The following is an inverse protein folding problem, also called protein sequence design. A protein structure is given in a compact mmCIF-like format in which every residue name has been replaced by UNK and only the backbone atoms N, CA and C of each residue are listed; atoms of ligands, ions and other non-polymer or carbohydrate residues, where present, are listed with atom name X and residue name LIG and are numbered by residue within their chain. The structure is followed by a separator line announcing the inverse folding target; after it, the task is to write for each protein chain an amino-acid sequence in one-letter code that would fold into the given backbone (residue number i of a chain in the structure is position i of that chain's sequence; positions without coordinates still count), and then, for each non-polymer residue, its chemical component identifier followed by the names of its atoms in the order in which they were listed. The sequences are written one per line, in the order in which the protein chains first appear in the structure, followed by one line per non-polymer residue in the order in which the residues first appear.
data_IF_269717648221
#
_entry.id   IF_269717648221
#
_cell.length_a   1.000
_cell.length_b   1.000
_cell.length_c   1.000
_cell.angle_alpha   90.00
_cell.angle_beta   90.00
_cell.angle_gamma   90.00
#
_symmetry.space_group_name_H-M   'P 1'
#
loop_
_entity.id
_entity.type
_entity.pdbx_description
1 polymer ?
#
# COMPACT_ATOMS: atom_id res chain seq x y z
N UNK A 1 -20.41 -14.28 -3.71
CA UNK A 1 -19.54 -13.13 -4.61
C UNK A 1 -19.49 -11.83 -3.38
N UNK A 2 -20.35 -11.66 -2.67
CA UNK A 2 -20.21 -10.63 -1.73
C UNK A 2 -19.03 -10.44 -0.51
N UNK A 3 -19.21 -12.48 -0.11
CA UNK A 3 -17.87 -13.24 0.57
C UNK A 3 -16.92 -12.76 0.00
N UNK A 4 -16.30 -12.58 -1.60
CA UNK A 4 -15.29 -12.45 -2.38
C UNK A 4 -14.50 -11.23 -2.37
N UNK A 5 -16.20 -10.32 -2.52
CA UNK A 5 -15.59 -8.69 -2.50
C UNK A 5 -14.85 -8.11 -1.14
N UNK A 6 -15.48 -9.30 -0.17
CA UNK A 6 -15.25 -8.75 1.25
C UNK A 6 -13.82 -9.23 1.66
N UNK A 7 -13.40 -10.59 1.42
CA UNK A 7 -12.05 -10.86 1.06
C UNK A 7 -11.13 -10.40 0.66
N UNK A 8 -11.40 -9.44 -0.30
CA UNK A 8 -10.13 -9.06 -1.36
C UNK A 8 -10.01 -7.49 -0.65
N UNK A 9 -11.17 -6.83 -0.16
CA UNK A 9 -10.70 -5.73 0.34
C UNK A 9 -10.52 -5.92 1.80
N UNK A 10 -11.06 -7.13 2.82
CA UNK A 10 -9.82 -7.13 3.70
C UNK A 10 -7.91 -7.18 3.52
N UNK A 11 -8.05 -7.79 2.55
CA UNK A 11 -6.47 -8.22 1.86
C UNK A 11 -5.69 -6.59 1.73
N UNK A 12 -6.38 -6.49 0.76
CA UNK A 12 -5.87 -4.88 0.79
C UNK A 12 -5.71 -3.75 2.07
N UNK A 13 -6.80 -3.90 2.69
CA UNK A 13 -6.63 -3.48 3.92
C UNK A 13 -5.21 -3.39 4.71
N UNK A 14 -5.22 -5.00 4.84
CA UNK A 14 -4.10 -5.53 5.28
C UNK A 14 -2.80 -4.90 4.92
N UNK A 15 -3.17 -4.95 3.63
CA UNK A 15 -1.61 -4.55 2.67
C UNK A 15 -1.36 -3.00 2.81
N UNK A 16 -2.89 -2.34 2.79
CA UNK A 16 -1.88 -0.75 3.32
C UNK A 16 -1.62 -0.96 4.39
N UNK A 17 -2.12 -1.27 5.75
CA UNK A 17 -1.65 -1.35 6.61
C UNK A 17 0.10 -1.91 6.54
N UNK A 18 0.48 -2.76 6.37
CA UNK A 18 1.65 -3.38 5.72
C UNK A 18 2.38 -2.00 5.40
N UNK A 19 2.43 -1.05 4.24
CA UNK A 19 2.92 -0.01 3.69
C UNK A 19 2.73 1.27 4.90
N UNK A 20 2.03 1.42 5.32
CA UNK A 20 2.24 2.52 6.10
C UNK A 20 3.02 2.05 7.46
N UNK A 21 2.70 0.72 8.28
CA UNK A 21 3.98 0.16 8.93
C UNK A 21 5.24 0.23 8.18
N UNK A 22 5.78 -0.33 7.00
CA UNK A 22 7.03 0.29 6.32
C UNK A 22 7.73 1.74 5.97
N UNK A 23 6.63 2.23 5.99
CA UNK A 23 6.89 3.92 5.50
C UNK A 23 7.26 4.61 7.47
N UNK A 24 6.55 4.10 8.42
CA UNK A 24 6.85 4.67 9.79
C UNK A 24 8.46 3.86 10.21
N UNK A 25 8.45 2.85 9.53
CA UNK A 25 10.05 2.12 9.70
C UNK A 25 11.16 2.89 9.02
N UNK A 26 10.97 3.65 8.18
CA UNK A 26 12.26 4.69 7.52
C UNK A 26 12.51 5.85 9.02
N UNK A 27 11.63 6.32 9.93
CA UNK A 27 11.98 7.20 10.91
C UNK A 27 12.57 6.62 12.07
N UNK A 28 12.49 5.11 12.28
CA UNK A 28 13.21 4.28 13.14
C UNK A 28 14.47 3.71 12.58
N UNK A 29 16.13 4.27 13.02
CA UNK A 29 17.00 3.86 12.64
C UNK A 29 17.30 2.66 12.37
N UNK A 30 17.51 1.49 11.44
CA UNK A 30 17.97 0.75 11.73
C UNK A 30 16.63 -0.38 11.42
N UNK A 31 15.61 0.39 11.53
CA UNK A 31 14.04 -0.85 11.36
C UNK A 31 14.14 -1.25 10.13
N UNK A 32 14.30 -0.47 8.86
CA UNK A 32 14.12 -1.49 7.55
C UNK A 32 15.33 -2.14 7.27
N UNK A 33 16.49 -2.32 7.79
CA UNK A 33 17.62 -3.04 7.50
C UNK A 33 17.51 -4.47 8.62
N UNK A 34 16.56 -3.92 9.20
CA UNK A 34 16.22 -5.69 10.12
C UNK A 34 15.52 -6.40 9.75
N UNK A 35 15.98 -8.00 9.93
CA UNK A 35 15.19 -9.07 8.93
C UNK A 35 13.55 -8.59 8.90
N UNK A 36 12.94 -8.03 9.67
CA UNK A 36 11.05 -8.10 9.43
C UNK A 36 11.35 -7.15 8.77
N UNK A 37 11.94 -6.18 8.54
CA UNK A 37 11.78 -4.77 7.91
C UNK A 37 12.21 -4.84 6.43
N UNK A 38 13.57 -6.30 6.18
CA UNK A 38 14.07 -6.55 4.73
C UNK A 38 12.67 -7.65 4.12
N UNK A 39 12.26 -8.35 4.79
CA UNK A 39 10.63 -8.92 4.55
C UNK A 39 9.54 -8.19 4.19
N UNK A 40 9.41 -7.42 5.25
CA UNK A 40 7.68 -6.34 4.86
C UNK A 40 8.41 -5.58 3.47
N UNK A 41 9.57 -5.12 3.50
CA UNK A 41 10.23 -4.31 2.15
C UNK A 41 9.76 -4.80 1.10
N UNK A 42 9.99 -6.36 1.30
CA UNK A 42 10.30 -7.67 -0.15
C UNK A 42 8.30 -7.23 -0.68
N UNK A 43 7.38 -7.16 0.06
CA UNK A 43 6.29 -7.57 -0.05
C UNK A 43 6.11 -5.97 -0.49
N UNK A 44 6.37 -4.91 0.13
CA UNK A 44 5.67 -3.39 -0.23
C UNK A 44 6.45 -2.71 -1.44
N UNK A 45 7.46 -2.96 -1.59
CA UNK A 45 8.19 -2.36 -2.31
C UNK A 45 8.07 -2.12 -3.84
N UNK A 46 7.88 -3.78 -4.40
CA UNK A 46 7.32 -3.83 -5.95
C UNK A 46 6.00 -2.64 -6.35
N UNK A 47 5.01 -1.93 -5.21
CA UNK A 47 4.44 -1.14 -5.51
C UNK A 47 4.96 0.29 -4.94
N UNK A 48 5.44 0.58 -4.19
CA UNK A 48 5.67 1.68 -3.72
C UNK A 48 6.84 2.51 -4.96
N UNK A 49 7.93 1.25 -5.32
CA UNK A 49 8.85 1.65 -6.82
C UNK A 49 8.65 2.52 -7.67
N UNK A 50 7.35 2.09 -8.48
CA UNK A 50 6.84 3.24 -10.06
C UNK A 50 6.12 4.55 -9.32
N UNK A 51 5.76 4.66 -7.91
CA UNK A 51 5.44 5.84 -7.27
C UNK A 51 6.63 6.86 -7.13
N UNK A 52 7.65 6.26 -6.67
CA UNK A 52 9.28 7.10 -6.86
C UNK A 52 9.45 6.94 -7.57
N UNK A 53 9.32 6.48 -8.28
CA UNK A 53 9.72 7.07 -10.29
C UNK A 53 8.92 8.20 -10.64
N UNK A 54 7.84 8.06 -10.12
CA UNK A 54 7.04 9.53 -10.90
C UNK A 54 6.97 10.42 -10.26
N UNK A 55 7.08 10.28 -9.10
CA UNK A 55 6.56 11.62 -7.78
C UNK A 55 8.27 11.46 -7.07
N UNK A 56 8.94 12.35 -7.45
CA UNK A 56 10.36 12.83 -7.13
C UNK A 56 10.43 13.00 -5.41
N UNK A 57 10.91 13.17 -4.69
CA UNK A 57 11.32 13.45 -3.20
C UNK A 57 11.24 14.63 -3.07
N UNK A 58 10.68 15.35 -1.94
CA UNK A 58 10.79 16.49 -1.41
C UNK A 58 11.61 16.91 -1.04
N UNK A 59 12.96 17.20 -1.13
CA UNK A 59 14.03 17.58 -0.13
C UNK A 59 14.47 15.79 0.24
N UNK A 60 14.07 15.79 1.61
CA UNK A 60 14.86 14.28 2.81
C UNK A 60 13.44 13.62 2.22
N UNK A 61 11.87 14.03 2.05
CA UNK A 61 10.97 13.44 2.60
C UNK A 61 10.19 12.74 1.19
N UNK A 62 10.14 11.24 1.31
CA UNK A 62 9.98 10.28 0.06
C UNK A 62 7.82 10.84 0.92
N UNK A 63 7.51 12.22 -0.27
CA UNK A 63 5.86 11.93 -0.63
C UNK A 63 5.50 11.51 -1.15
N UNK A 64 5.97 10.43 -2.05
CA UNK A 64 5.19 8.87 -2.79
C UNK A 64 4.62 8.07 -2.08
N UNK A 65 4.57 7.45 -1.11
CA UNK A 65 3.72 6.86 -0.37
C UNK A 65 2.35 7.50 -0.05
N UNK A 66 2.10 8.51 0.32
CA UNK A 66 0.88 9.23 0.45
C UNK A 66 0.18 9.20 -1.09
N UNK A 67 0.60 8.94 -2.32
CA UNK A 67 0.03 8.99 -3.66
C UNK A 67 -0.29 7.99 -3.40
N UNK A 68 0.53 6.55 -3.46
CA UNK A 68 0.45 5.27 -3.46
C UNK A 68 -0.68 4.84 -2.76
N UNK A 69 -0.97 4.96 -1.00
CA UNK A 69 -1.91 4.96 -0.45
C UNK A 69 -3.40 5.63 -0.76
N UNK A 70 -3.07 6.97 -1.22
CA UNK A 70 -4.30 7.29 -2.32
C UNK A 70 -4.80 6.08 -3.19
N UNK A 71 -3.99 6.04 -4.09
CA UNK A 71 -4.16 5.00 -5.28
C UNK A 71 -4.69 3.58 -4.82
N UNK A 72 -4.26 3.31 -3.59
CA UNK A 72 -4.91 1.95 -3.09
C UNK A 72 -6.22 1.96 -2.68
N UNK A 73 -6.59 3.52 -2.09
CA UNK A 73 -7.74 3.83 -1.57
C UNK A 73 -8.80 3.68 -2.74
N UNK A 74 -8.57 4.33 -3.48
CA UNK A 74 -8.96 4.27 -5.32
C UNK A 74 -9.44 3.08 -5.74
N UNK A 75 -8.40 2.07 -5.99
CA UNK A 75 -8.33 0.55 -6.27
C UNK A 75 -9.69 -0.31 -5.07
N UNK A 76 -9.68 -0.06 -3.83
CA UNK A 76 -10.39 -0.84 -3.22
C UNK A 76 -11.94 0.04 -3.38
N UNK A 77 -12.26 1.46 -3.47
CA UNK A 77 -13.75 1.64 -4.08
C UNK A 77 -14.17 1.40 -5.21
N UNK A 78 -12.87 1.25 -6.03
CA UNK A 78 -13.37 0.42 -7.20
C UNK A 78 -13.77 -1.03 -7.30
N UNK A 79 -12.72 -2.01 -6.14
CA UNK A 79 -13.40 -3.17 -6.38
C UNK A 79 -14.57 -3.22 -5.29
N UNK A 80 -14.92 -2.31 -4.61
CA UNK A 80 -16.19 -2.37 -4.12
C UNK A 80 -17.86 -1.83 -4.95
N UNK A 81 -17.43 -1.16 -5.97
CA UNK A 81 -18.34 -0.78 -6.94
C UNK A 81 -18.76 -2.03 -8.32
N UNK A 82 -17.21 -2.53 -8.41
CA UNK A 82 -17.07 -3.45 -9.32
C UNK A 82 -18.48 -4.56 -8.81
N UNK A 83 -18.08 -5.35 -7.43
CA UNK A 83 -18.71 -6.41 -6.58
C UNK A 83 -19.90 -6.14 -6.84
N UNK A 84 -20.43 -4.61 -6.02
CA UNK A 84 -22.13 -4.73 -6.10
C UNK A 84 -22.72 -3.91 -7.42
N UNK A 85 -22.11 -3.61 -8.11
CA UNK A 85 -22.82 -3.29 -9.87
C UNK A 85 -22.67 -4.48 -10.45
N UNK A 86 -21.89 -5.39 -10.67
CA UNK A 86 -21.81 -6.23 -11.82
C UNK A 86 -22.42 -7.66 -11.12
N UNK A 87 -23.45 -7.42 -9.91
CA UNK A 87 -24.16 -8.59 -9.46
C UNK A 87 -25.30 -8.01 -8.78
N UNK A 88 -26.05 -6.88 -9.67
CA UNK A 88 -27.12 -6.99 -9.47
C UNK A 88 -27.80 -7.16 -10.79
#
# INVERSE_FOLDING_TARGET
MAMLGSLIINAMTIYMFLVIIYIFMSWVPNARESSFGQFLGSIVEPYLEPFRKIIPPLGMIDISPIVAIFVLNLAMRGVTVLFNNLLL
#
